data_IF_034531939962
#
_entry.id   IF_034531939962
#
_cell.length_a   1.000
_cell.length_b   1.000
_cell.length_c   1.000
_cell.angle_alpha   90.00
_cell.angle_beta   90.00
_cell.angle_gamma   90.00
#
_symmetry.space_group_name_H-M   'P 1'
#
loop_
_entity.id
_entity.type
_entity.pdbx_description
1 polymer ?
#
# COMPACT_ATOMS: atom_id res chain seq x y z
N UNK A 1 -24.24 -5.52 24.56
CA UNK A 1 -22.91 -6.33 24.47
C UNK A 1 -23.11 -6.51 23.29
N UNK A 2 -21.77 -6.55 22.28
CA UNK A 2 -21.58 -6.75 21.15
C UNK A 2 -21.06 -8.39 21.59
N UNK A 3 -21.34 -9.40 20.99
CA UNK A 3 -20.97 -11.24 21.30
C UNK A 3 -20.25 -10.62 20.39
N UNK A 4 -18.44 -11.34 20.21
CA UNK A 4 -17.91 -11.66 19.56
C UNK A 4 -17.90 -13.22 19.03
N UNK A 5 -18.63 -13.43 18.40
CA UNK A 5 -18.54 -14.84 17.60
C UNK A 5 -17.85 -15.31 16.58
N UNK A 6 -17.87 -16.40 16.13
CA UNK A 6 -16.91 -16.70 14.95
C UNK A 6 -17.64 -16.09 13.61
N UNK A 7 -19.23 -16.82 13.80
CA UNK A 7 -20.00 -16.29 13.07
C UNK A 7 -20.02 -14.60 12.57
N UNK A 8 -19.92 -14.04 13.57
CA UNK A 8 -19.88 -12.44 13.47
C UNK A 8 -19.05 -11.80 13.13
N UNK A 9 -18.13 -12.67 13.16
CA UNK A 9 -16.62 -12.05 12.86
C UNK A 9 -16.60 -12.32 10.86
N UNK A 10 -17.35 -13.78 10.78
CA UNK A 10 -17.18 -13.98 9.40
C UNK A 10 -18.44 -13.06 8.41
N UNK A 11 -19.19 -12.78 8.54
CA UNK A 11 -20.15 -11.67 8.49
C UNK A 11 -19.65 -10.64 8.15
N UNK A 12 -18.81 -10.01 9.15
CA UNK A 12 -18.43 -8.47 8.59
C UNK A 12 -16.62 -8.80 8.09
N UNK A 13 -16.24 -9.75 7.83
CA UNK A 13 -15.26 -10.34 6.97
C UNK A 13 -15.14 -9.27 5.95
N UNK A 14 -15.91 -9.31 4.74
CA UNK A 14 -15.98 -8.73 3.33
C UNK A 14 -15.60 -7.28 3.64
N UNK A 15 -16.85 -6.80 4.67
CA UNK A 15 -16.51 -5.17 5.14
C UNK A 15 -15.19 -4.60 5.07
N UNK A 16 -14.80 -5.76 6.15
CA UNK A 16 -13.27 -5.17 6.52
C UNK A 16 -12.28 -4.91 5.58
N UNK A 17 -12.12 -6.33 4.69
CA UNK A 17 -11.44 -6.18 3.92
C UNK A 17 -11.38 -5.04 2.66
N UNK A 18 -12.65 -4.96 2.43
CA UNK A 18 -12.98 -3.79 1.63
C UNK A 18 -12.29 -2.24 2.48
N UNK A 19 -12.76 -2.04 3.53
CA UNK A 19 -12.32 -0.71 4.44
C UNK A 19 -10.28 -1.24 4.60
N UNK A 20 -10.13 -2.53 4.92
CA UNK A 20 -8.40 -2.64 5.06
C UNK A 20 -7.73 -2.43 3.67
N UNK A 21 -8.57 -2.37 2.41
CA UNK A 21 -8.22 -2.40 1.32
C UNK A 21 -7.99 -0.87 1.00
N UNK A 22 -9.05 -0.23 1.23
CA UNK A 22 -9.18 1.51 1.06
C UNK A 22 -8.10 1.94 2.00
N UNK A 23 -7.87 1.85 3.02
CA UNK A 23 -7.05 2.23 3.98
C UNK A 23 -5.32 2.10 3.67
N UNK A 24 -5.10 0.80 3.21
CA UNK A 24 -3.83 0.29 2.48
C UNK A 24 -3.73 1.26 1.19
N UNK A 25 -4.66 1.03 0.45
CA UNK A 25 -4.73 2.45 -1.07
C UNK A 25 -4.05 4.06 -0.13
N UNK A 26 -4.54 3.86 0.86
CA UNK A 26 -4.62 5.75 1.90
C UNK A 26 -3.07 5.75 2.10
N UNK A 27 -2.60 4.81 2.66
CA UNK A 27 -1.28 5.14 2.94
C UNK A 27 -0.07 4.34 1.73
N UNK A 28 -0.13 4.28 1.12
CA UNK A 28 0.36 4.20 -0.08
C UNK A 28 0.20 5.70 -0.88
N UNK A 29 -1.01 5.74 -1.17
CA UNK A 29 -0.72 7.64 -1.74
C UNK A 29 0.23 8.52 -0.58
N UNK A 30 -0.52 8.15 0.84
CA UNK A 30 0.05 9.33 1.51
C UNK A 30 1.81 9.65 1.95
N UNK A 31 2.38 7.72 1.43
CA UNK A 31 3.87 7.79 2.25
C UNK A 31 4.13 7.40 0.32
N UNK A 32 3.59 7.81 -0.30
CA UNK A 32 4.28 7.74 -1.70
C UNK A 32 5.46 8.48 -2.58
N UNK A 33 6.11 9.60 -1.07
CA UNK A 33 7.26 10.44 -1.27
C UNK A 33 7.90 9.92 0.04
N UNK A 34 7.90 9.07 0.78
CA UNK A 34 8.88 8.45 1.76
C UNK A 34 9.82 7.16 0.86
N UNK A 35 11.20 7.81 0.65
CA UNK A 35 11.86 7.21 0.27
C UNK A 35 12.27 5.94 0.24
N UNK A 36 11.86 5.23 2.02
CA UNK A 36 12.00 4.14 2.21
C UNK A 36 10.87 3.18 1.79
N UNK A 37 9.79 3.98 1.98
CA UNK A 37 8.39 3.39 1.76
C UNK A 37 8.35 2.83 0.22
N UNK A 38 9.00 3.50 -0.86
CA UNK A 38 9.29 3.39 -2.46
C UNK A 38 9.84 2.39 -2.58
N UNK A 39 11.39 2.12 -2.46
CA UNK A 39 12.27 1.43 -2.20
C UNK A 39 11.55 0.18 -1.93
N UNK A 40 10.55 -0.39 -0.69
CA UNK A 40 10.64 -1.58 0.03
C UNK A 40 9.32 -1.64 -0.10
N UNK A 41 8.17 -1.25 0.08
CA UNK A 41 6.66 -1.76 -0.61
C UNK A 41 6.22 -1.08 -2.30
N UNK A 42 6.35 -0.10 -2.71
CA UNK A 42 5.84 0.56 -4.19
C UNK A 42 6.73 -0.62 -4.96
N UNK A 43 7.91 -0.63 -5.04
CA UNK A 43 8.83 -0.89 -6.16
C UNK A 43 8.52 -2.32 -6.20
N UNK A 44 8.28 -2.98 -5.54
CA UNK A 44 7.56 -4.01 -5.02
C UNK A 44 6.41 -5.01 -5.65
N UNK A 45 5.38 -3.92 -5.86
CA UNK A 45 3.99 -4.15 -6.50
C UNK A 45 4.20 -4.11 -7.78
N UNK A 46 4.34 -5.86 -8.40
CA UNK A 46 4.02 -5.83 -9.99
C UNK A 46 3.88 -5.06 -10.75
N UNK A 47 2.32 -4.24 -10.61
CA UNK A 47 1.51 -3.80 -11.50
C UNK A 47 1.65 -1.84 -11.49
N UNK A 48 2.04 -1.72 -9.92
CA UNK A 48 2.47 -0.09 -10.19
C UNK A 48 3.86 0.15 -9.93
N UNK A 49 4.93 -0.83 -10.17
CA UNK A 49 6.40 -0.18 -9.78
C UNK A 49 6.95 0.33 -10.74
N UNK A 50 6.75 0.22 -12.16
CA UNK A 50 7.27 0.78 -13.23
C UNK A 50 6.87 2.56 -12.90
N UNK A 51 5.74 3.02 -12.69
CA UNK A 51 5.43 4.43 -12.11
C UNK A 51 6.37 4.89 -10.97
N UNK A 52 6.75 3.84 -9.94
CA UNK A 52 7.94 4.41 -9.35
C UNK A 52 9.08 4.37 -9.31
N UNK A 53 9.43 3.52 -9.97
CA UNK A 53 11.49 3.30 -10.46
C UNK A 53 11.82 4.71 -10.99
N UNK A 54 13.21 4.92 -10.33
CA UNK A 54 13.36 6.19 -10.97
C UNK A 54 14.35 5.94 -12.30
N UNK A 55 14.14 6.61 -13.19
CA UNK A 55 14.76 6.54 -14.72
C UNK A 55 15.93 7.49 -15.00
N UNK A 56 16.01 8.51 -14.07
CA UNK A 56 17.07 8.92 -14.08
C UNK A 56 18.46 8.55 -14.62
N UNK A 57 19.08 8.52 -16.22
CA UNK A 57 20.26 8.47 -15.75
C UNK A 57 21.40 8.72 -15.12
N UNK A 58 22.48 7.96 -14.07
CA UNK A 58 23.10 8.24 -13.51
C UNK A 58 24.21 9.06 -13.40
N UNK A 59 24.80 9.54 -14.68
CA UNK A 59 25.39 10.84 -14.98
C UNK A 59 24.61 12.00 -15.35
N UNK A 60 23.17 11.80 -15.01
CA UNK A 60 22.14 13.09 -15.00
C UNK A 60 22.13 13.35 -13.34
N UNK A 61 22.50 12.84 -12.27
CA UNK A 61 22.68 12.83 -11.23
C UNK A 61 23.94 14.14 -10.66
N UNK A 62 23.06 15.17 -9.65
CA UNK A 62 24.56 15.71 -9.63
C UNK A 62 24.81 15.69 -8.07
N UNK A 63 24.50 14.53 -7.31
CA UNK A 63 24.86 14.13 -6.80
C UNK A 63 25.26 12.68 -6.07
#
# INVERSE_FOLDING_TARGET
MVDFTPTAAFKWAPTLALWGGAGAGAVMLFMSSVPIFKKDVLIKLPVIAPYFEDKTHPADNAF
#
